data_IF_574522666070
#
_entry.id   IF_574522666070
#
_cell.length_a   1.000
_cell.length_b   1.000
_cell.length_c   1.000
_cell.angle_alpha   90.00
_cell.angle_beta   90.00
_cell.angle_gamma   90.00
#
_symmetry.space_group_name_H-M   'P 1'
#
loop_
_entity.id
_entity.type
_entity.pdbx_description
1 polymer ?
#
# COMPACT_ATOMS: atom_id res chain seq x y z
N UNK A 1 -16.53 -10.59 -10.30
CA UNK A 1 -16.66 -11.76 -11.45
C UNK A 1 -16.36 -10.93 -12.57
N UNK A 2 -15.99 -11.19 -13.71
CA UNK A 2 -15.86 -10.28 -15.07
C UNK A 2 -17.37 -10.84 -15.48
N UNK A 3 -17.55 -10.13 -16.44
CA UNK A 3 -19.03 -10.70 -16.99
C UNK A 3 -18.67 -10.95 -18.30
N UNK A 4 -19.34 -11.47 -19.62
CA UNK A 4 -19.47 -11.95 -20.60
C UNK A 4 -18.24 -10.62 -21.66
N UNK A 5 -18.45 -9.54 -21.20
CA UNK A 5 -17.84 -8.34 -21.91
C UNK A 5 -16.82 -8.15 -21.71
N UNK A 6 -15.98 -8.44 -20.39
CA UNK A 6 -14.47 -7.97 -19.73
C UNK A 6 -15.28 -7.27 -18.90
N UNK A 7 -16.22 -6.64 -18.33
CA UNK A 7 -15.94 -5.54 -17.14
C UNK A 7 -16.24 -6.57 -16.09
N UNK A 8 -15.80 -5.65 -14.96
CA UNK A 8 -16.16 -6.22 -13.46
C UNK A 8 -17.58 -5.65 -13.21
N UNK A 9 -17.90 -6.61 -12.05
CA UNK A 9 -19.13 -6.25 -11.81
C UNK A 9 -18.96 -5.17 -10.69
N UNK A 10 -20.37 -4.34 -10.48
CA UNK A 10 -20.60 -3.19 -10.17
C UNK A 10 -19.82 -3.11 -8.65
N UNK A 11 -19.60 -4.14 -7.64
CA UNK A 11 -19.11 -4.70 -6.73
C UNK A 11 -17.48 -4.53 -6.42
N UNK A 12 -17.13 -5.43 -7.46
CA UNK A 12 -15.10 -5.38 -7.79
C UNK A 12 -14.45 -3.72 -8.10
N UNK A 13 -15.80 -3.13 -8.99
CA UNK A 13 -15.73 -2.29 -9.68
C UNK A 13 -15.33 -0.77 -7.98
N UNK A 14 -16.56 -1.09 -6.97
CA UNK A 14 -16.83 -0.29 -5.99
C UNK A 14 -15.00 -0.55 -5.16
N UNK A 15 -15.04 -2.06 -5.09
CA UNK A 15 -13.61 -2.43 -4.19
C UNK A 15 -12.48 -1.96 -4.75
N UNK A 16 -12.62 -1.97 -6.07
CA UNK A 16 -11.02 -1.41 -6.81
C UNK A 16 -11.32 0.27 -6.78
N UNK A 17 -11.93 1.06 -6.75
CA UNK A 17 -12.04 2.25 -6.32
C UNK A 17 -11.86 2.82 -4.95
N UNK A 18 -12.12 1.97 -4.06
CA UNK A 18 -11.83 2.00 -2.44
C UNK A 18 -10.63 1.62 -2.30
N UNK A 19 -10.04 0.91 -2.91
CA UNK A 19 -8.61 0.78 -2.80
C UNK A 19 -7.72 1.13 -3.22
N UNK A 20 -8.11 1.75 -4.52
CA UNK A 20 -7.04 2.85 -5.43
C UNK A 20 -7.51 4.21 -4.44
N UNK A 21 -8.34 4.75 -3.80
CA UNK A 21 -8.34 5.40 -3.54
C UNK A 21 -7.82 5.57 -1.53
N UNK A 22 -7.83 4.54 -1.58
CA UNK A 22 -6.97 4.49 -0.20
C UNK A 22 -5.67 4.36 0.14
N UNK A 23 -4.83 3.83 -1.25
CA UNK A 23 -3.97 3.72 -1.61
C UNK A 23 -2.99 5.42 -2.26
N UNK A 24 -4.16 6.35 -1.82
CA UNK A 24 -3.64 7.74 -2.76
C UNK A 24 -3.76 7.62 -4.43
N UNK A 25 -3.99 6.70 -4.67
CA UNK A 25 -4.14 6.02 -6.03
C UNK A 25 -5.48 6.89 -6.92
N UNK A 26 -4.90 8.58 -7.20
CA UNK A 26 -6.24 9.12 -7.91
C UNK A 26 -6.24 8.94 -9.65
N UNK A 27 -6.76 7.76 -9.90
CA UNK A 27 -6.84 7.40 -11.70
C UNK A 27 -7.49 8.59 -12.17
N UNK A 28 -8.46 9.42 -12.18
CA UNK A 28 -8.72 10.54 -13.03
C UNK A 28 -7.20 11.44 -13.19
N UNK A 29 -6.77 11.85 -11.90
CA UNK A 29 -5.59 12.57 -12.17
C UNK A 29 -4.33 12.19 -12.71
N UNK A 30 -3.91 11.29 -12.51
CA UNK A 30 -2.88 10.55 -13.11
C UNK A 30 -3.24 10.25 -14.50
N UNK A 31 -3.45 10.02 -15.43
CA UNK A 31 -4.39 9.88 -16.26
C UNK A 31 -4.35 11.11 -17.08
N UNK A 32 -5.06 11.78 -16.36
CA UNK A 32 -4.97 13.15 -16.97
C UNK A 32 -3.68 13.89 -16.99
N UNK A 33 -2.76 13.83 -15.75
CA UNK A 33 -1.47 14.73 -16.02
C UNK A 33 -0.63 13.73 -17.10
N UNK A 34 -0.28 12.63 -17.56
CA UNK A 34 0.26 12.22 -18.59
C UNK A 34 -0.48 12.17 -19.77
N UNK A 35 -1.73 12.42 -20.03
CA UNK A 35 -2.47 12.99 -20.98
C UNK A 35 -1.80 14.27 -21.53
N UNK A 36 -2.03 14.88 -20.75
CA UNK A 36 -1.76 16.68 -20.65
C UNK A 36 -0.25 17.13 -21.26
N UNK A 37 0.83 16.02 -20.19
CA UNK A 37 2.10 16.26 -20.17
C UNK A 37 2.21 16.17 -21.77
N UNK A 38 1.74 14.70 -22.61
CA UNK A 38 2.07 14.26 -23.51
C UNK A 38 1.60 14.65 -24.55
N UNK A 39 0.67 15.76 -24.40
CA UNK A 39 -0.06 16.59 -25.75
C UNK A 39 1.13 17.71 -25.41
N UNK A 40 1.11 18.66 -24.24
CA UNK A 40 2.17 19.59 -24.28
C UNK A 40 3.54 19.52 -24.96
N UNK A 41 4.01 18.03 -24.77
CA UNK A 41 5.36 17.75 -25.21
C UNK A 41 5.50 17.69 -26.94
N UNK A 42 4.17 16.69 -27.29
CA UNK A 42 4.34 16.60 -28.69
C UNK A 42 3.66 18.14 -29.62
N UNK A 43 3.40 18.84 -28.55
CA UNK A 43 3.23 20.43 -29.02
C UNK A 43 4.16 21.11 -29.13
N UNK A 44 5.17 21.09 -28.27
CA UNK A 44 6.49 21.85 -28.65
C UNK A 44 7.80 21.10 -29.27
N UNK A 45 7.27 20.18 -29.49
CA UNK A 45 8.38 18.91 -30.39
C UNK A 45 7.56 19.35 -32.16
N UNK A 46 6.81 19.66 -32.14
CA UNK A 46 6.15 19.63 -33.71
C UNK A 46 6.28 21.35 -33.73
N UNK A 47 6.71 22.35 -32.96
CA UNK A 47 6.83 24.14 -33.25
C UNK A 47 8.41 23.56 -33.08
N UNK A 48 9.59 22.87 -32.89
CA UNK A 48 10.72 23.16 -32.49
C UNK A 48 11.15 22.09 -33.38
N UNK A 49 11.18 20.92 -33.61
CA UNK A 49 11.75 20.04 -34.60
C UNK A 49 11.20 19.60 -35.92
N UNK A 50 11.57 19.85 -36.64
CA UNK A 50 11.29 19.59 -38.23
C UNK A 50 11.08 17.91 -38.67
N UNK A 51 11.55 17.10 -38.07
CA UNK A 51 11.89 15.70 -38.09
C UNK A 51 11.00 14.71 -37.16
N UNK A 52 10.01 14.09 -37.77
CA UNK A 52 9.14 13.27 -37.11
C UNK A 52 9.61 11.83 -36.95
N UNK A 53 10.81 11.70 -37.27
CA UNK A 53 11.53 9.88 -37.06
C UNK A 53 11.84 9.77 -36.08
N UNK A 54 12.51 10.60 -35.17
CA UNK A 54 12.91 9.66 -33.68
C UNK A 54 12.02 9.33 -32.49
N UNK A 55 12.03 8.46 -31.61
CA UNK A 55 11.54 8.02 -30.61
C UNK A 55 11.73 9.49 -29.80
N UNK A 56 10.74 9.52 -29.05
CA UNK A 56 10.91 11.03 -28.14
C UNK A 56 10.46 10.51 -26.63
N UNK A 57 11.35 9.46 -25.94
CA UNK A 57 11.45 9.07 -24.68
C UNK A 57 10.78 10.20 -23.78
N UNK A 58 9.77 10.59 -22.95
CA UNK A 58 9.48 11.78 -22.34
C UNK A 58 9.20 10.98 -20.58
N UNK A 59 10.23 11.43 -19.48
CA UNK A 59 10.09 11.18 -18.58
C UNK A 59 9.31 12.27 -17.52
N UNK A 60 7.67 11.78 -17.31
CA UNK A 60 7.27 12.28 -16.01
C UNK A 60 8.17 11.93 -14.72
N UNK A 61 8.47 12.78 -13.77
CA UNK A 61 8.31 12.35 -12.45
C UNK A 61 7.52 12.88 -11.08
N UNK A 62 6.51 12.25 -11.17
CA UNK A 62 5.80 12.73 -9.88
C UNK A 62 6.52 12.80 -8.66
N UNK A 63 7.06 13.82 -7.68
CA UNK A 63 7.70 13.58 -6.23
C UNK A 63 6.70 13.91 -5.96
N UNK A 64 5.25 13.11 -5.64
CA UNK A 64 4.78 13.03 -4.64
C UNK A 64 5.24 12.47 -3.17
N UNK A 65 6.60 13.21 -3.14
CA UNK A 65 6.79 12.97 -1.44
C UNK A 65 5.91 13.06 -0.05
N UNK A 66 5.36 12.57 0.20
CA UNK A 66 4.29 12.18 1.56
C UNK A 66 5.27 11.55 2.39
N UNK A 67 6.07 12.59 3.19
CA UNK A 67 7.03 11.54 4.32
C UNK A 67 6.11 10.31 5.21
N UNK A 68 4.87 10.78 5.07
CA UNK A 68 3.89 9.47 5.89
C UNK A 68 2.86 9.32 4.99
N UNK A 69 3.35 9.16 3.72
CA UNK A 69 2.68 8.12 2.95
C UNK A 69 4.07 6.69 2.91
N UNK A 70 4.54 6.31 4.15
CA UNK A 70 4.56 4.78 4.16
C UNK A 70 3.47 4.18 2.92
N UNK A 71 4.18 3.83 1.85
CA UNK A 71 3.42 3.64 0.44
C UNK A 71 2.38 2.54 0.85
N UNK A 72 1.02 2.52 0.71
CA UNK A 72 0.26 2.28 1.97
C UNK A 72 -0.11 0.83 1.34
N UNK A 73 0.41 0.83 -0.21
CA UNK A 73 0.97 -0.72 -0.07
C UNK A 73 1.69 -1.33 0.29
N UNK A 74 2.74 -0.99 0.51
CA UNK A 74 3.86 -1.49 1.78
C UNK A 74 3.35 -2.16 2.70
N UNK A 75 2.96 -0.68 3.56
CA UNK A 75 1.98 -1.58 4.74
C UNK A 75 1.35 -2.59 4.69
N UNK A 76 0.48 -2.80 3.58
CA UNK A 76 -0.89 -3.60 3.07
C UNK A 76 -0.10 -4.84 2.47
N UNK A 77 1.01 -5.16 2.17
CA UNK A 77 1.49 -5.90 2.07
C UNK A 77 2.58 -6.58 3.08
N UNK A 78 2.91 -6.12 3.89
CA UNK A 78 3.48 -6.64 5.49
C UNK A 78 1.96 -7.01 6.10
N UNK A 79 1.06 -6.61 6.13
CA UNK A 79 0.22 -6.60 6.73
C UNK A 79 -0.40 -8.31 6.42
N UNK A 80 -0.37 -8.58 5.07
CA UNK A 80 -0.61 -9.64 4.22
C UNK A 80 0.13 -10.75 4.75
N UNK A 81 1.48 -10.23 4.94
CA UNK A 81 2.79 -11.25 5.34
C UNK A 81 2.09 -11.57 7.11
N UNK A 82 2.00 -10.88 7.47
CA UNK A 82 1.26 -11.16 9.11
C UNK A 82 0.49 -11.65 8.81
N UNK A 83 -0.40 -11.92 8.07
CA UNK A 83 -1.59 -12.62 8.15
C UNK A 83 -1.17 -14.02 8.30
N UNK A 84 -0.11 -15.07 7.36
CA UNK A 84 -0.08 -15.79 7.45
C UNK A 84 1.05 -16.30 9.13
N UNK A 85 1.05 -15.63 9.51
CA UNK A 85 1.97 -15.61 10.94
C UNK A 85 0.65 -15.80 11.76
N UNK A 86 -0.13 -15.12 11.72
CA UNK A 86 -1.44 -15.08 13.01
C UNK A 86 -1.30 -16.51 13.33
N UNK A 87 -1.58 -16.68 14.61
CA UNK A 87 -1.88 -17.89 15.40
C UNK A 87 -2.29 -17.81 16.85
N UNK A 88 -2.68 -18.10 18.04
CA UNK A 88 -2.75 -18.29 19.11
C UNK A 88 -1.57 -17.93 19.98
N UNK A 89 -1.47 -17.79 21.40
CA UNK A 89 -0.41 -17.89 22.56
C UNK A 89 0.03 -19.20 22.34
N UNK A 90 1.30 -19.73 22.47
CA UNK A 90 1.35 -20.56 23.50
C UNK A 90 1.38 -20.91 25.15
N UNK A 91 1.02 -21.68 25.41
CA UNK A 91 0.93 -22.13 26.82
C UNK A 91 2.27 -21.18 27.90
N UNK A 92 3.24 -20.87 27.14
CA UNK A 92 4.54 -20.33 28.07
C UNK A 92 4.43 -18.83 27.26
N UNK A 93 3.85 -18.52 26.51
CA UNK A 93 3.57 -17.01 26.02
C UNK A 93 2.33 -16.68 26.65
N UNK A 94 1.70 -16.80 26.96
CA UNK A 94 0.22 -16.67 27.23
C UNK A 94 0.72 -15.55 28.45
N UNK A 95 1.43 -15.38 29.51
CA UNK A 95 1.63 -14.48 30.45
C UNK A 95 2.69 -13.59 30.09
N UNK A 96 3.20 -13.39 29.03
CA UNK A 96 4.39 -12.40 28.57
C UNK A 96 3.18 -11.23 27.71
N UNK A 97 3.76 -10.14 27.62
CA UNK A 97 3.00 -8.51 27.50
C UNK A 97 3.44 -8.25 26.02
N UNK A 98 1.70 -7.72 25.35
CA UNK A 98 2.23 -7.06 23.94
C UNK A 98 2.44 -5.68 24.30
N UNK A 99 3.26 -5.11 24.50
CA UNK A 99 4.63 -3.81 24.21
C UNK A 99 3.34 -2.99 24.04
N UNK A 100 2.51 -3.06 23.12
CA UNK A 100 1.37 -1.86 22.68
C UNK A 100 0.19 -1.87 23.41
N UNK A 101 -0.21 -2.64 23.96
CA UNK A 101 -0.92 -2.40 24.81
C UNK A 101 -0.76 -2.15 26.17
N UNK A 102 -0.29 -3.12 26.47
CA UNK A 102 0.51 -3.73 27.93
C UNK A 102 -0.29 -4.88 28.29
N UNK A 103 -1.35 -5.78 27.93
CA UNK A 103 -1.75 -6.77 27.90
C UNK A 103 -0.70 -7.83 27.72
N UNK A 104 -1.37 -8.96 28.65
CA UNK A 104 -0.91 -10.13 28.25
C UNK A 104 -1.58 -10.47 27.20
N UNK A 105 -0.84 -11.59 25.99
CA UNK A 105 -1.36 -12.56 25.04
C UNK A 105 -2.38 -13.32 25.52
N UNK A 106 -2.63 -14.03 26.14
CA UNK A 106 -4.09 -14.63 26.67
C UNK A 106 -5.08 -13.25 26.48
N UNK A 107 -4.94 -11.81 26.96
CA UNK A 107 -6.09 -11.44 26.76
C UNK A 107 -6.42 -11.38 25.17
N UNK A 108 -6.23 -11.54 24.16
CA UNK A 108 -6.81 -11.38 23.15
C UNK A 108 -6.17 -13.18 22.10
N UNK A 109 -7.10 -13.52 21.20
CA UNK A 109 -6.76 -14.59 20.34
C UNK A 109 -5.92 -15.00 19.57
N UNK A 110 -5.39 -13.80 18.91
CA UNK A 110 -3.82 -13.97 17.77
C UNK A 110 -3.53 -13.18 18.33
N UNK A 111 -2.12 -14.04 18.25
CA UNK A 111 -0.71 -12.83 18.04
C UNK A 111 0.01 -12.97 16.75
N UNK A 112 0.58 -12.41 16.31
CA UNK A 112 1.77 -12.13 14.79
C UNK A 112 3.19 -12.24 15.21
N UNK A 113 4.09 -12.38 14.32
CA UNK A 113 5.50 -12.32 14.46
C UNK A 113 5.94 -11.74 13.36
N UNK A 114 6.58 -10.25 13.71
CA UNK A 114 7.36 -9.59 12.72
C UNK A 114 8.44 -10.69 11.92
N UNK A 115 9.17 -9.91 10.82
CA UNK A 115 10.31 -10.71 10.27
C UNK A 115 11.59 -10.50 11.22
N UNK A 116 11.45 -9.56 11.98
CA UNK A 116 12.35 -9.26 13.23
C UNK A 116 12.23 -9.94 14.22
N UNK A 117 11.71 -10.87 14.46
CA UNK A 117 10.99 -12.18 15.19
C UNK A 117 10.33 -11.97 16.90
N UNK A 118 10.27 -10.29 16.99
CA UNK A 118 9.38 -9.89 17.95
C UNK A 118 7.72 -10.36 17.65
N UNK A 119 6.67 -10.66 18.72
CA UNK A 119 5.46 -11.00 18.53
C UNK A 119 4.83 -9.86 19.10
N UNK A 120 3.34 -9.76 18.59
CA UNK A 120 2.78 -8.78 19.29
C UNK A 120 1.05 -9.40 19.41
N UNK A 121 0.00 -8.87 19.52
CA UNK A 121 -1.71 -8.70 18.87
C UNK A 121 -1.53 -8.29 17.21
N UNK A 122 -2.63 -9.08 16.78
CA UNK A 122 -2.24 -9.22 15.68
C UNK A 122 -2.99 -7.45 15.30
N UNK A 123 -4.14 -7.42 16.11
CA UNK A 123 -4.47 -6.38 15.97
C UNK A 123 -3.70 -4.91 16.46
N UNK A 124 -3.03 -5.41 17.60
CA UNK A 124 -2.48 -4.21 17.91
C UNK A 124 -1.06 -3.70 17.30
N UNK A 125 -0.30 -4.82 16.22
CA UNK A 125 0.68 -4.33 15.36
C UNK A 125 0.28 -4.21 14.28
N UNK A 126 -1.72 -4.15 13.54
CA UNK A 126 -2.23 -4.17 12.49
C UNK A 126 -1.77 -2.47 12.58
N UNK A 127 -2.95 -1.90 13.66
CA UNK A 127 -2.82 -0.37 14.18
C UNK A 127 -1.67 0.27 14.07
N UNK A 128 -0.17 -0.39 14.51
CA UNK A 128 0.66 0.59 14.67
C UNK A 128 1.01 0.22 13.36
N UNK A 129 1.25 -0.41 12.56
CA UNK A 129 1.96 -0.34 11.37
C UNK A 129 1.50 0.64 10.35
N UNK A 130 0.35 0.55 10.45
CA UNK A 130 -0.30 1.76 9.47
C UNK A 130 -0.70 2.87 10.34
N UNK A 131 0.93 3.26 10.94
CA UNK A 131 0.87 4.76 11.09
C UNK A 131 2.63 4.86 10.97
N UNK A 132 3.32 3.91 11.26
CA UNK A 132 4.63 3.09 11.20
C UNK A 132 5.35 2.03 11.17
N UNK A 133 5.64 1.87 10.21
CA UNK A 133 6.11 0.88 9.82
C UNK A 133 7.08 -0.17 10.19
N UNK A 134 7.70 0.37 11.53
CA UNK A 134 9.14 -0.22 12.18
C UNK A 134 8.35 -0.73 13.34
N UNK A 135 9.03 -1.72 13.48
CA UNK A 135 8.48 -3.07 14.59
C UNK A 135 8.94 -1.66 15.80
N UNK A 136 8.17 -1.81 17.35
CA UNK A 136 8.16 -1.08 17.97
C UNK A 136 9.08 -1.41 19.04
N UNK A 137 9.81 -2.56 19.03
CA UNK A 137 11.00 -2.93 19.87
C UNK A 137 12.46 -2.77 18.96
N UNK A 138 12.60 -2.73 18.03
CA UNK A 138 13.69 -2.69 17.14
C UNK A 138 14.53 -1.46 16.64
N UNK A 139 13.48 0.07 17.02
CA UNK A 139 13.98 0.98 17.18
C UNK A 139 15.21 1.67 17.39
#
# INVERSE_FOLDING_TARGET
MIDSQGNFSDTISEIMEDKLTYHDIHHPNSTYLIEETKQYVMNEARANINTFANDLQVTLTIKDYNPNATSRLDVDLIITDLEDTNRPPTTEEENDICIVCFGNYNQHNNLCTLACGHSFHFACIDQWLRRNICCPICT
#
